data_IF_913689043592
#
_entry.id   IF_913689043592
#
_cell.length_a   1.000
_cell.length_b   1.000
_cell.length_c   1.000
_cell.angle_alpha   90.00
_cell.angle_beta   90.00
_cell.angle_gamma   90.00
#
_symmetry.space_group_name_H-M   'P 1'
#
loop_
_entity.id
_entity.type
_entity.pdbx_description
1 polymer ?
#
# COMPACT_ATOMS: atom_id res chain seq x y z
N UNK A 1 -11.62 -24.31 8.17
CA UNK A 1 -11.01 -23.75 9.64
C UNK A 1 -11.59 -22.85 9.80
N UNK A 2 -12.27 -22.68 10.44
CA UNK A 2 -13.43 -21.28 10.71
C UNK A 2 -12.27 -21.12 11.86
N UNK A 3 -11.74 -20.00 11.77
CA UNK A 3 -11.25 -18.72 12.61
C UNK A 3 -12.12 -17.54 13.23
N UNK A 4 -12.20 -17.11 14.10
CA UNK A 4 -13.20 -16.02 14.81
C UNK A 4 -11.94 -14.86 14.95
N UNK A 5 -12.10 -14.51 13.56
CA UNK A 5 -11.69 -12.71 13.24
C UNK A 5 -12.90 -11.61 14.08
N UNK A 6 -12.98 -11.25 15.39
CA UNK A 6 -13.72 -10.36 15.94
C UNK A 6 -13.33 -9.19 15.22
N UNK A 7 -14.94 -8.40 15.09
CA UNK A 7 -14.75 -7.60 14.98
C UNK A 7 -14.13 -6.66 13.55
N UNK A 8 -14.74 -6.79 12.20
CA UNK A 8 -13.92 -6.29 11.43
C UNK A 8 -13.68 -4.43 11.05
N UNK A 9 -12.86 -4.43 11.47
CA UNK A 9 -12.15 -3.25 11.73
C UNK A 9 -11.66 -2.46 10.54
N UNK A 10 -12.34 -1.08 9.68
CA UNK A 10 -12.42 -0.54 8.57
C UNK A 10 -10.83 -0.73 7.53
N UNK A 11 -11.03 -0.02 6.58
CA UNK A 11 -9.63 -0.29 5.79
C UNK A 11 -8.48 0.30 5.80
N UNK A 12 -7.43 -0.18 6.21
CA UNK A 12 -6.25 0.63 6.18
C UNK A 12 -6.06 2.22 6.35
N UNK A 13 -6.61 2.90 4.96
CA UNK A 13 -6.28 3.68 5.19
C UNK A 13 -7.94 4.42 5.59
N UNK A 14 -9.05 3.59 6.03
CA UNK A 14 -9.64 4.42 6.94
C UNK A 14 -9.29 4.67 8.42
N UNK A 15 -9.06 3.63 8.67
CA UNK A 15 -8.49 3.33 10.30
C UNK A 15 -7.66 4.49 10.19
N UNK A 16 -6.79 4.51 9.15
CA UNK A 16 -5.59 5.34 9.65
C UNK A 16 -6.44 7.25 9.75
N UNK A 17 -6.80 7.21 8.53
CA UNK A 17 -7.84 8.52 9.03
C UNK A 17 -8.14 9.01 9.61
N UNK A 18 -9.36 8.10 10.67
CA UNK A 18 -10.01 7.75 11.89
C UNK A 18 -9.03 7.90 13.16
N UNK A 19 -8.30 7.16 13.21
CA UNK A 19 -6.64 7.26 14.25
C UNK A 19 -5.95 8.40 13.97
N UNK A 20 -5.63 8.76 12.89
CA UNK A 20 -4.97 10.27 12.34
C UNK A 20 -6.38 11.63 12.98
N UNK A 21 -7.35 11.21 12.47
CA UNK A 21 -8.40 13.01 13.24
C UNK A 21 -8.25 12.41 14.82
N UNK A 22 -8.10 11.34 15.29
CA UNK A 22 -8.67 10.42 17.04
C UNK A 22 -7.30 11.45 17.87
N UNK A 23 -6.12 10.88 17.24
CA UNK A 23 -4.87 11.05 17.50
C UNK A 23 -4.72 12.99 17.40
N UNK A 24 -5.17 12.79 16.37
CA UNK A 24 -5.01 14.97 16.17
C UNK A 24 -5.91 15.42 16.72
N UNK A 25 -7.09 15.15 17.33
CA UNK A 25 -7.99 15.75 18.62
C UNK A 25 -7.61 15.09 20.36
N UNK A 26 -6.74 14.31 20.46
CA UNK A 26 -5.90 13.92 21.48
C UNK A 26 -5.76 15.03 22.36
N UNK A 27 -5.25 15.40 23.58
CA UNK A 27 -5.02 17.39 23.95
C UNK A 27 -3.36 17.10 23.75
N UNK A 28 -3.01 15.56 24.41
CA UNK A 28 -1.26 15.15 24.27
C UNK A 28 -0.70 15.41 23.09
N UNK A 29 -1.25 15.45 22.06
CA UNK A 29 -1.17 15.38 20.73
C UNK A 29 -0.78 16.83 19.89
N UNK A 30 -2.00 17.58 20.31
CA UNK A 30 -1.79 19.46 20.19
C UNK A 30 -0.74 19.99 21.24
N UNK A 31 -0.73 19.29 22.18
CA UNK A 31 0.86 19.62 22.82
C UNK A 31 2.37 18.88 22.51
N UNK A 32 2.19 18.31 21.80
CA UNK A 32 3.06 17.03 21.63
C UNK A 32 4.44 17.87 21.18
N UNK A 33 5.52 18.46 22.19
CA UNK A 33 6.81 19.05 21.23
C UNK A 33 7.72 17.33 21.13
N UNK A 34 7.75 16.84 19.87
CA UNK A 34 8.27 15.69 19.58
C UNK A 34 9.95 15.39 20.11
N UNK A 35 10.04 15.14 21.34
CA UNK A 35 10.83 15.13 21.79
C UNK A 35 11.44 13.96 22.91
N UNK A 36 11.90 12.59 22.19
CA UNK A 36 12.03 11.30 23.24
C UNK A 36 13.68 12.49 24.25
N UNK A 37 13.23 11.98 25.50
CA UNK A 37 13.59 12.89 26.74
C UNK A 37 14.59 11.08 27.47
N UNK A 38 15.62 11.20 27.89
CA UNK A 38 15.96 10.39 28.55
C UNK A 38 16.11 10.80 29.89
N UNK A 39 15.32 10.20 30.30
CA UNK A 39 14.89 10.41 32.13
C UNK A 39 15.87 9.90 32.85
N UNK A 40 17.35 10.50 33.71
CA UNK A 40 18.02 9.44 34.42
C UNK A 40 17.09 9.76 35.60
N UNK A 41 17.05 8.45 36.06
CA UNK A 41 16.19 7.94 37.45
C UNK A 41 17.32 9.13 39.14
N UNK A 42 16.66 9.98 38.86
CA UNK A 42 16.89 10.25 40.23
C UNK A 42 15.85 9.66 41.26
N UNK A 43 16.44 9.29 42.28
CA UNK A 43 15.55 8.38 43.50
C UNK A 43 14.59 8.93 44.13
N UNK A 44 13.90 10.12 43.42
CA UNK A 44 12.56 10.17 43.29
C UNK A 44 11.81 11.01 42.82
N UNK A 45 10.97 10.28 41.67
CA UNK A 45 9.86 10.44 40.84
C UNK A 45 9.66 11.96 41.14
N UNK A 46 9.37 12.65 41.91
CA UNK A 46 8.94 14.15 42.04
C UNK A 46 9.80 15.24 41.69
N UNK A 47 11.33 15.02 41.80
CA UNK A 47 12.25 15.80 41.57
C UNK A 47 12.37 15.80 40.40
N UNK A 48 12.41 14.84 39.41
CA UNK A 48 12.51 14.19 38.07
C UNK A 48 11.57 15.43 37.12
N UNK A 49 10.27 15.32 37.60
CA UNK A 49 9.10 16.06 37.39
C UNK A 49 9.26 17.33 37.46
N UNK A 50 9.68 18.06 38.54
CA UNK A 50 10.10 19.89 39.09
C UNK A 50 10.93 20.14 38.50
N UNK A 51 12.14 19.23 38.22
CA UNK A 51 13.06 19.76 37.33
C UNK A 51 12.49 19.93 35.76
N UNK A 52 11.68 18.88 35.19
CA UNK A 52 11.12 20.17 34.00
C UNK A 52 10.54 20.89 33.73
N UNK A 53 9.65 21.29 34.77
CA UNK A 53 8.93 22.52 34.95
C UNK A 53 9.99 23.90 34.50
N UNK A 54 10.94 24.40 34.78
CA UNK A 54 12.33 24.63 35.01
C UNK A 54 12.90 24.88 33.81
N UNK A 55 12.85 23.81 32.78
CA UNK A 55 13.68 23.48 31.64
C UNK A 55 12.95 24.53 30.20
N UNK A 56 13.20 26.09 30.70
CA UNK A 56 12.79 26.97 29.47
C UNK A 56 13.61 27.08 28.33
N UNK A 57 14.49 26.06 28.23
CA UNK A 57 15.17 25.93 27.34
C UNK A 57 15.64 24.36 27.08
N UNK A 58 15.28 24.43 25.79
CA UNK A 58 15.44 22.74 24.79
C UNK A 58 17.04 21.74 25.26
N UNK A 59 17.21 21.34 25.55
CA UNK A 59 18.14 20.39 25.78
C UNK A 59 18.91 20.57 24.84
N UNK A 60 18.29 20.65 23.69
CA UNK A 60 18.86 20.97 22.26
C UNK A 60 19.29 21.74 21.55
N UNK A 61 19.07 23.17 22.48
CA UNK A 61 19.13 24.77 22.48
C UNK A 61 21.00 24.56 23.28
N UNK A 62 21.85 24.05 22.21
CA UNK A 62 22.87 24.52 22.51
C UNK A 62 23.49 26.03 22.16
N UNK A 63 24.18 26.59 22.67
CA UNK A 63 24.46 27.91 22.68
C UNK A 63 25.04 28.71 21.18
N UNK A 64 23.86 29.57 20.49
CA UNK A 64 24.33 30.15 18.84
C UNK A 64 25.52 29.96 18.39
N UNK A 65 26.57 28.76 18.56
CA UNK A 65 27.54 28.83 17.52
C UNK A 65 26.70 28.90 16.00
N UNK A 66 27.23 29.24 14.66
CA UNK A 66 27.07 29.64 13.68
C UNK A 66 26.82 28.11 13.12
N UNK A 67 26.15 27.64 12.68
CA UNK A 67 26.04 26.49 11.76
C UNK A 67 27.41 26.45 11.13
N UNK A 68 28.03 26.15 10.86
CA UNK A 68 29.45 26.15 9.79
C UNK A 68 29.57 24.53 9.32
N UNK A 69 29.33 23.30 10.32
CA UNK A 69 29.56 21.88 10.11
C UNK A 69 28.89 21.30 8.63
N UNK A 70 27.74 22.37 8.02
CA UNK A 70 27.08 21.47 6.68
C UNK A 70 25.58 20.66 7.52
N UNK A 71 25.10 19.87 6.90
CA UNK A 71 23.83 19.39 7.38
C UNK A 71 23.82 17.98 7.38
N UNK A 72 22.94 17.75 8.50
CA UNK A 72 23.03 16.08 8.82
C UNK A 72 21.56 15.67 8.54
N UNK A 73 21.22 14.81 8.33
CA UNK A 73 19.67 13.85 8.57
C UNK A 73 20.07 12.47 8.81
N UNK A 74 19.32 12.19 9.65
CA UNK A 74 19.01 10.99 10.25
C UNK A 74 17.74 10.39 10.10
N UNK A 75 16.94 8.98 9.70
CA UNK A 75 15.81 8.79 9.66
C UNK A 75 15.91 7.36 10.40
N UNK A 76 14.61 7.12 11.59
CA UNK A 76 14.08 5.68 11.78
C UNK A 76 13.42 5.25 11.13
N UNK A 77 13.37 4.16 10.86
CA UNK A 77 12.31 2.97 9.98
C UNK A 77 11.07 3.17 11.13
N UNK A 78 9.49 4.13 11.08
CA UNK A 78 8.98 4.36 11.70
C UNK A 78 7.82 3.26 11.80
N UNK A 79 7.69 2.83 13.36
CA UNK A 79 7.38 1.95 13.81
C UNK A 79 5.90 1.26 13.82
N UNK A 80 5.61 -0.13 13.87
CA UNK A 80 3.82 -0.15 13.45
C UNK A 80 3.36 0.06 14.64
N UNK A 81 2.07 0.67 14.45
CA UNK A 81 1.72 1.15 15.74
C UNK A 81 0.59 0.06 15.63
N UNK A 82 0.57 -1.25 15.87
CA UNK A 82 0.02 -2.65 16.16
C UNK A 82 0.34 -2.84 17.81
N UNK A 83 1.13 -1.76 18.58
CA UNK A 83 1.19 -1.79 20.14
C UNK A 83 2.75 -0.77 20.44
N UNK A 84 2.31 -0.67 21.61
CA UNK A 84 3.03 0.04 22.41
C UNK A 84 4.56 -0.01 22.33
N UNK A 85 5.07 0.65 21.83
CA UNK A 85 6.90 0.67 21.31
C UNK A 85 7.60 0.10 22.71
N UNK A 86 8.23 -1.33 22.68
CA UNK A 86 9.24 -1.79 22.88
C UNK A 86 10.63 -1.40 23.05
N UNK A 87 11.18 -2.06 23.69
CA UNK A 87 13.08 -2.18 23.96
C UNK A 87 13.69 -1.93 23.19
N UNK A 88 13.38 -2.96 21.79
CA UNK A 88 14.13 -3.25 20.47
C UNK A 88 14.06 -2.01 19.64
N UNK A 89 12.56 -0.87 20.01
CA UNK A 89 12.19 0.28 19.05
C UNK A 89 13.84 1.62 19.66
N UNK A 90 13.51 0.95 21.02
CA UNK A 90 14.33 1.86 22.02
C UNK A 90 15.97 1.53 21.50
N UNK A 91 16.13 0.76 21.29
CA UNK A 91 17.73 0.33 21.04
C UNK A 91 18.13 0.64 19.34
N UNK A 92 17.31 0.67 18.63
CA UNK A 92 17.28 1.19 16.88
C UNK A 92 17.19 2.27 16.95
N UNK A 93 16.21 2.98 17.84
CA UNK A 93 16.36 4.56 17.49
C UNK A 93 17.37 5.52 18.55
N UNK A 94 18.52 4.70 19.26
CA UNK A 94 19.18 5.29 20.15
C UNK A 94 20.22 5.60 19.32
N UNK A 95 20.61 4.66 18.44
CA UNK A 95 21.75 4.22 17.36
C UNK A 95 21.60 6.12 16.59
N UNK A 96 20.26 6.46 16.13
CA UNK A 96 19.74 7.52 15.54
C UNK A 96 20.48 8.72 16.06
N UNK A 97 19.82 8.50 17.46
CA UNK A 97 19.73 10.01 18.45
C UNK A 97 21.37 9.79 18.64
N UNK A 98 22.11 9.10 19.08
CA UNK A 98 23.16 9.32 19.42
C UNK A 98 24.17 9.56 18.01
N UNK A 99 23.95 9.50 17.24
CA UNK A 99 24.19 9.82 15.94
C UNK A 99 23.95 11.78 15.50
N UNK A 100 22.93 12.00 15.99
CA UNK A 100 22.73 13.01 15.90
C UNK A 100 23.20 14.09 17.33
N UNK A 101 23.08 13.83 17.74
CA UNK A 101 23.97 14.17 19.16
C UNK A 101 25.27 14.73 19.04
N UNK A 102 25.94 13.59 18.42
CA UNK A 102 27.21 13.44 17.98
C UNK A 102 27.76 14.60 17.17
N UNK A 103 26.63 14.92 15.96
CA UNK A 103 26.79 15.54 14.88
C UNK A 103 26.30 17.27 15.23
N UNK A 104 25.63 17.18 15.88
CA UNK A 104 25.31 18.47 16.61
C UNK A 104 26.83 19.20 17.46
N UNK A 105 27.39 18.19 18.06
CA UNK A 105 28.32 19.09 18.49
C UNK A 105 29.56 19.35 17.51
N UNK A 106 29.57 18.95 16.33
CA UNK A 106 30.71 19.05 15.37
C UNK A 106 29.93 20.16 14.62
N UNK A 107 29.03 21.01 15.37
CA UNK A 107 28.31 22.38 14.22
C UNK A 107 27.60 21.88 13.32
N UNK A 108 27.22 20.49 13.09
CA UNK A 108 26.06 20.31 11.78
C UNK A 108 24.77 20.56 12.26
N UNK A 109 23.85 20.85 11.26
CA UNK A 109 22.67 21.12 11.27
C UNK A 109 21.81 19.65 11.10
N UNK A 110 21.13 19.49 12.30
CA UNK A 110 20.82 18.17 12.29
C UNK A 110 19.27 18.04 12.10
N UNK A 111 18.65 17.65 11.05
CA UNK A 111 17.16 16.88 10.95
C UNK A 111 17.02 15.19 11.65
N UNK A 112 15.97 15.34 12.33
CA UNK A 112 15.45 14.15 12.67
C UNK A 112 14.31 13.59 12.52
N UNK A 113 13.94 13.45 12.04
CA UNK A 113 12.27 13.04 11.75
C UNK A 113 11.70 11.80 11.98
N UNK A 114 10.90 11.49 12.68
CA UNK A 114 9.96 10.36 13.58
C UNK A 114 8.68 10.22 12.72
N UNK A 115 8.25 9.32 12.50
CA UNK A 115 6.80 8.55 11.38
C UNK A 115 6.18 7.47 12.62
N UNK A 116 5.30 7.24 12.46
CA UNK A 116 4.41 6.38 12.73
C UNK A 116 3.58 5.49 11.87
N UNK A 117 3.74 3.76 11.40
CA UNK A 117 3.40 3.31 10.53
C UNK A 117 2.25 2.59 11.22
N UNK A 118 1.02 3.32 10.46
CA UNK A 118 -0.25 2.95 10.57
C UNK A 118 -0.91 1.79 9.60
N UNK A 119 -0.29 1.67 8.76
CA UNK A 119 -0.51 0.82 7.25
C UNK A 119 -0.08 -0.89 7.44
N UNK A 120 -1.45 -1.50 7.24
CA UNK A 120 -1.44 -3.08 6.77
C UNK A 120 -1.91 -3.72 7.64
N UNK A 121 -1.56 -5.25 7.40
CA UNK A 121 -2.41 -6.61 8.24
C UNK A 121 -2.11 -6.15 9.87
N UNK A 122 -0.98 -6.45 9.87
CA UNK A 122 -0.48 -6.40 11.29
C UNK A 122 -1.59 -5.37 12.19
N UNK A 123 -1.90 -3.94 12.06
CA UNK A 123 -2.92 -3.54 12.89
C UNK A 123 -4.45 -3.83 13.00
N UNK A 124 -4.59 -4.30 11.72
CA UNK A 124 -6.09 -5.00 12.04
C UNK A 124 -5.88 -6.35 12.45
N UNK A 125 -4.57 -7.26 12.48
CA UNK A 125 -4.60 -8.68 13.66
C UNK A 125 -4.96 -7.63 14.68
N UNK A 126 -4.11 -7.15 14.94
CA UNK A 126 -3.90 -6.39 16.94
C UNK A 126 -5.58 -6.03 17.43
N UNK A 127 -5.95 -5.16 16.62
CA UNK A 127 -7.35 -4.30 17.27
C UNK A 127 -7.70 -5.24 18.18
N UNK A 128 -8.10 -6.54 18.36
CA UNK A 128 -9.22 -7.33 19.48
C UNK A 128 -8.25 -8.73 20.14
N UNK A 129 -7.02 -9.41 19.41
CA UNK A 129 -6.32 -10.34 19.60
C UNK A 129 -5.63 -10.56 20.58
N UNK A 130 -6.08 -10.12 22.10
CA UNK A 130 -5.87 -10.59 23.02
C UNK A 130 -6.69 -12.02 23.77
N UNK A 131 -6.40 -12.60 22.54
CA UNK A 131 -6.58 -13.85 22.95
C UNK A 131 -6.43 -15.31 22.35
N UNK A 132 -6.78 -16.52 22.80
CA UNK A 132 -6.32 -17.32 21.64
C UNK A 132 -7.60 -17.32 20.49
N UNK A 133 -7.45 -17.79 19.27
CA UNK A 133 -7.94 -17.76 18.64
C UNK A 133 -9.23 -19.17 18.54
N UNK A 134 -10.26 -18.86 18.97
CA UNK A 134 -11.54 -20.07 19.24
C UNK A 134 -12.01 -20.36 18.24
N UNK A 135 -11.73 -21.94 17.64
CA UNK A 135 -12.95 -22.04 16.29
C UNK A 135 -14.24 -22.29 17.22
N UNK A 136 -15.03 -21.68 16.31
CA UNK A 136 -15.96 -21.58 16.25
C UNK A 136 -17.01 -22.41 15.25
N UNK A 137 -17.98 -23.18 15.86
CA UNK A 137 -18.82 -24.54 14.87
C UNK A 137 -19.83 -23.60 13.79
N UNK A 138 -20.48 -22.20 14.06
CA UNK A 138 -21.28 -21.61 13.35
C UNK A 138 -20.66 -20.10 13.24
N UNK A 139 -21.01 -20.14 11.42
CA UNK A 139 -20.22 -18.90 11.14
C UNK A 139 -21.24 -17.41 11.64
N UNK A 140 -20.84 -16.45 11.89
CA UNK A 140 -21.42 -15.63 12.40
C UNK A 140 -21.56 -14.65 11.47
N UNK A 141 -21.42 -14.61 10.15
CA UNK A 141 -21.54 -13.81 9.24
C UNK A 141 -22.28 -13.31 8.76
N UNK A 142 -23.63 -13.80 8.78
CA UNK A 142 -25.19 -13.40 8.93
C UNK A 142 -25.65 -12.72 9.93
N UNK A 143 -25.57 -13.27 11.10
CA UNK A 143 -25.62 -12.08 12.40
C UNK A 143 -24.97 -10.86 12.31
N UNK A 144 -23.68 -11.02 11.77
CA UNK A 144 -23.04 -9.83 11.71
C UNK A 144 -23.63 -8.84 10.81
N UNK A 145 -23.89 -9.23 9.77
CA UNK A 145 -24.52 -8.49 8.32
C UNK A 145 -25.68 -8.42 8.99
N UNK A 146 -27.00 -8.78 9.44
CA UNK A 146 -28.21 -8.22 10.06
C UNK A 146 -27.90 -7.15 11.32
N UNK A 147 -27.04 -6.73 11.85
CA UNK A 147 -26.77 -5.69 12.58
C UNK A 147 -26.25 -4.69 11.72
N UNK A 148 -25.22 -4.70 10.89
CA UNK A 148 -24.84 -3.91 10.04
C UNK A 148 -26.02 -3.39 8.64
N UNK A 149 -27.36 -3.99 8.33
CA UNK A 149 -28.02 -3.53 7.74
C UNK A 149 -28.90 -2.83 8.61
N UNK A 150 -29.37 -3.28 9.62
CA UNK A 150 -30.43 -2.47 10.77
C UNK A 150 -29.84 -1.24 11.07
N UNK A 151 -28.19 -0.87 11.31
CA UNK A 151 -27.45 0.54 11.24
C UNK A 151 -27.47 1.10 9.89
N UNK A 152 -27.20 0.47 8.86
CA UNK A 152 -27.54 1.24 7.66
C UNK A 152 -28.95 1.90 7.34
N UNK A 153 -29.81 0.66 7.38
CA UNK A 153 -31.73 1.15 7.32
C UNK A 153 -31.75 2.42 8.27
N UNK A 154 -31.18 2.54 9.45
CA UNK A 154 -31.63 3.58 10.37
C UNK A 154 -30.94 5.11 9.75
N UNK A 155 -29.86 4.87 8.92
CA UNK A 155 -29.85 5.92 8.81
C UNK A 155 -29.76 6.27 6.99
N UNK A 156 -30.45 5.43 6.33
CA UNK A 156 -30.73 5.67 5.51
C UNK A 156 -32.50 6.12 5.32
N UNK A 157 -33.13 5.95 6.02
CA UNK A 157 -34.23 6.46 6.57
C UNK A 157 -34.40 8.03 7.12
N UNK A 158 -33.12 8.46 7.80
CA UNK A 158 -32.54 9.77 8.17
C UNK A 158 -31.94 10.60 7.03
N UNK A 159 -32.05 9.74 5.26
CA UNK A 159 -31.79 10.53 4.45
C UNK A 159 -30.64 10.59 4.34
N UNK A 160 -29.09 9.96 4.84
CA UNK A 160 -28.10 10.30 5.04
C UNK A 160 -27.09 9.71 3.77
N UNK A 161 -28.12 8.45 3.00
CA UNK A 161 -27.41 8.19 1.82
C UNK A 161 -28.63 8.67 0.59
N UNK A 162 -28.46 8.95 -0.87
CA UNK A 162 -28.83 8.51 -2.17
C UNK A 162 -28.70 7.04 -2.42
N UNK A 163 -29.49 6.65 -2.96
CA UNK A 163 -30.28 5.25 -3.18
C UNK A 163 -28.70 4.63 -3.66
N UNK A 164 -28.58 5.10 -4.81
CA UNK A 164 -27.04 4.71 -5.40
C UNK A 164 -25.64 4.09 -4.55
N UNK A 165 -25.63 5.01 -3.52
CA UNK A 165 -24.79 5.42 -2.36
C UNK A 165 -25.27 3.95 -1.31
N UNK A 166 -26.60 3.87 -1.11
CA UNK A 166 -26.97 3.20 0.15
C UNK A 166 -26.98 1.35 -0.66
N UNK A 167 -27.30 1.10 -1.86
CA UNK A 167 -26.99 -0.16 -2.43
C UNK A 167 -25.38 -0.38 -2.26
N UNK A 168 -24.29 0.59 -2.88
CA UNK A 168 -23.05 0.47 -2.73
C UNK A 168 -22.39 0.02 -1.03
N UNK A 169 -23.24 0.34 -0.02
CA UNK A 169 -22.53 -0.15 0.96
C UNK A 169 -23.37 -1.22 1.78
N UNK A 170 -24.48 -1.57 0.98
CA UNK A 170 -25.58 -2.96 1.54
C UNK A 170 -24.88 -3.96 1.50
N UNK A 171 -25.12 -4.74 2.11
CA UNK A 171 -24.22 -6.54 2.31
C UNK A 171 -25.46 -7.42 2.15
N UNK A 172 -25.67 -6.71 0.40
CA UNK A 172 -26.63 -8.07 0.04
C UNK A 172 -26.48 -9.70 0.43
N UNK A 173 -25.16 -9.94 -0.27
CA UNK A 173 -24.85 -11.25 -0.05
C UNK A 173 -23.22 -11.22 0.34
N UNK A 174 -22.84 -11.25 1.69
CA UNK A 174 -22.28 -10.81 2.65
C UNK A 174 -21.37 -12.58 2.42
N UNK A 175 -20.02 -12.76 2.44
CA UNK A 175 -19.06 -13.30 2.30
C UNK A 175 -18.35 -13.68 3.50
N UNK A 176 -18.08 -14.73 4.43
CA UNK A 176 -16.99 -14.40 5.86
C UNK A 176 -15.75 -14.22 5.05
N UNK A 177 -14.71 -13.63 5.77
CA UNK A 177 -13.42 -13.35 5.71
C UNK A 177 -12.84 -14.92 4.96
N UNK A 178 -11.98 -14.18 4.29
CA UNK A 178 -10.85 -15.36 4.36
C UNK A 178 -9.60 -15.59 3.59
N UNK A 179 -8.92 -16.22 4.28
CA UNK A 179 -7.05 -16.33 5.11
C UNK A 179 -6.56 -16.89 3.62
N UNK A 180 -5.75 -16.68 3.46
CA UNK A 180 -4.77 -17.06 2.14
C UNK A 180 -3.27 -16.53 2.21
N UNK A 181 -1.99 -17.06 1.94
CA UNK A 181 -0.87 -17.00 1.92
C UNK A 181 -0.46 -16.43 0.47
N UNK A 182 0.29 -15.67 0.08
CA UNK A 182 1.18 -15.19 -0.91
C UNK A 182 2.49 -15.09 -0.30
N UNK A 183 2.76 -16.49 -1.51
CA UNK A 183 4.58 -16.54 -1.34
C UNK A 183 5.39 -16.20 -1.76
N UNK A 184 6.48 -16.02 -0.78
CA UNK A 184 7.36 -14.73 -0.44
C UNK A 184 8.53 -15.53 -1.53
N UNK A 185 8.69 -15.68 -2.93
CA UNK A 185 9.55 -16.18 -3.77
C UNK A 185 11.10 -15.46 -3.46
N UNK A 186 11.43 -14.70 -3.20
CA UNK A 186 12.40 -13.92 -3.23
C UNK A 186 13.22 -14.42 -1.76
N UNK A 187 12.39 -15.01 -0.73
CA UNK A 187 13.66 -15.53 0.12
C UNK A 187 14.12 -16.87 -0.03
N UNK A 188 15.46 -16.91 0.42
CA UNK A 188 16.37 -18.53 0.32
C UNK A 188 15.85 -18.94 1.00
N UNK A 189 14.70 -19.08 2.39
CA UNK A 189 14.23 -20.60 3.42
C UNK A 189 13.55 -21.08 2.17
N UNK A 190 13.92 -22.62 2.23
CA UNK A 190 13.77 -23.39 1.80
C UNK A 190 12.20 -23.89 2.22
N UNK A 191 11.50 -23.30 2.85
CA UNK A 191 10.31 -23.15 3.40
C UNK A 191 9.02 -22.37 2.74
N UNK A 192 9.62 -22.14 1.82
CA UNK A 192 8.40 -20.86 0.94
C UNK A 192 7.41 -20.10 2.17
N UNK A 193 7.91 -19.07 3.11
CA UNK A 193 7.39 -18.33 4.11
C UNK A 193 6.26 -17.62 3.50
N UNK A 194 4.57 -18.05 3.65
CA UNK A 194 3.64 -17.44 3.01
C UNK A 194 3.31 -16.33 4.08
N UNK A 195 3.40 -14.63 3.62
CA UNK A 195 2.45 -13.76 3.56
C UNK A 195 1.28 -14.09 3.59
N UNK A 196 0.90 -14.29 5.03
CA UNK A 196 -0.73 -14.19 5.21
C UNK A 196 -1.08 -13.35 4.86
N UNK A 197 -2.51 -13.39 4.05
CA UNK A 197 -3.60 -12.11 4.21
C UNK A 197 -5.08 -12.27 4.20
N UNK A 198 -5.84 -12.01 4.88
CA UNK A 198 -7.19 -11.76 5.37
C UNK A 198 -7.74 -10.86 4.17
N UNK A 199 -8.63 -11.45 3.01
CA UNK A 199 -9.46 -10.78 2.12
C UNK A 199 -10.46 -10.73 2.99
N UNK A 200 -10.89 -8.96 2.98
CA UNK A 200 -12.62 -8.68 3.41
C UNK A 200 -13.43 -8.50 2.20
N UNK A 201 -12.96 -8.93 1.01
CA UNK A 201 -13.53 -8.29 -0.05
C UNK A 201 -15.37 -9.17 0.04
N UNK A 202 -16.10 -8.33 0.04
CA UNK A 202 -17.22 -9.47 -0.07
C UNK A 202 -17.98 -9.37 1.79
N UNK A 203 -17.50 -9.27 2.28
CA UNK A 203 -17.56 -8.82 3.84
C UNK A 203 -18.39 -8.12 4.64
N UNK A 204 -19.56 -7.97 5.52
CA UNK A 204 -20.58 -7.02 5.71
C UNK A 204 -20.02 -5.90 5.70
N UNK A 205 -18.89 -5.49 6.29
CA UNK A 205 -18.26 -4.20 6.07
C UNK A 205 -17.62 -3.29 4.71
N UNK A 206 -17.64 -4.21 3.99
CA UNK A 206 -17.00 -3.86 2.94
C UNK A 206 -17.27 -2.54 2.01
N UNK A 207 -18.54 -2.91 1.53
CA UNK A 207 -18.96 -1.17 1.54
C UNK A 207 -19.27 -0.16 1.87
N UNK A 208 -19.05 -0.07 3.74
CA UNK A 208 -19.15 0.79 4.30
C UNK A 208 -17.58 1.46 4.12
N UNK A 209 -16.90 0.44 4.61
CA UNK A 209 -15.41 0.69 4.56
C UNK A 209 -14.79 1.60 3.08
N UNK A 210 -15.58 1.15 1.68
CA UNK A 210 -14.94 1.52 0.46
C UNK A 210 -15.48 3.05 0.40
N UNK A 211 -16.99 3.56 0.85
CA UNK A 211 -17.54 4.77 1.02
C UNK A 211 -16.88 5.69 2.12
N UNK A 212 -16.38 4.87 3.30
CA UNK A 212 -15.69 6.06 3.80
C UNK A 212 -14.37 6.20 3.06
N UNK A 213 -13.50 5.16 2.46
CA UNK A 213 -12.66 5.58 1.71
C UNK A 213 -12.85 6.77 0.46
N UNK A 214 -14.17 6.96 -0.23
CA UNK A 214 -14.24 7.89 -1.01
C UNK A 214 -14.40 9.30 -0.32
N UNK A 215 -15.37 9.32 1.16
CA UNK A 215 -15.15 10.72 1.80
C UNK A 215 -14.22 11.32 2.16
N UNK A 216 -13.24 10.45 2.67
CA UNK A 216 -12.06 10.73 3.28
C UNK A 216 -10.92 11.01 2.33
N UNK A 217 -10.71 10.48 1.52
CA UNK A 217 -9.27 10.62 0.81
C UNK A 217 -9.70 11.83 0.06
N UNK A 218 -10.22 12.51 -0.81
CA UNK A 218 -9.94 13.93 -0.73
C UNK A 218 -9.48 15.11 -0.02
N UNK A 219 -10.28 14.56 1.16
CA UNK A 219 -9.50 15.52 2.59
C UNK A 219 -8.38 15.57 2.55
N UNK A 220 -7.73 13.99 3.03
CA UNK A 220 -6.12 13.84 2.88
C UNK A 220 -5.48 14.87 1.95
N UNK A 221 -6.13 14.46 0.62
CA UNK A 221 -5.36 15.19 -0.49
C UNK A 221 -5.33 16.57 -0.74
N UNK A 222 -5.88 17.34 0.45
CA UNK A 222 -5.70 18.85 0.36
C UNK A 222 -4.68 18.70 1.54
N UNK A 223 -4.08 17.92 2.13
CA UNK A 223 -2.86 18.27 3.02
C UNK A 223 -1.50 19.18 2.73
N UNK A 224 -1.40 19.82 2.26
CA UNK A 224 -0.36 20.74 1.84
C UNK A 224 1.17 19.73 1.19
N UNK A 225 1.43 19.07 2.57
CA UNK A 225 2.74 18.47 3.58
C UNK A 225 2.46 16.84 3.04
N UNK A 226 1.13 16.73 2.21
CA UNK A 226 1.17 15.15 1.65
C UNK A 226 1.87 14.63 0.75
N UNK A 227 2.61 14.20 0.31
CA UNK A 227 3.02 12.86 -0.99
C UNK A 227 2.01 12.60 -1.24
N UNK A 228 1.05 12.49 -2.27
CA UNK A 228 0.24 11.57 -2.61
C UNK A 228 1.08 10.03 -3.59
N UNK A 229 2.05 10.58 -4.40
CA UNK A 229 2.56 9.36 -5.03
C UNK A 229 3.97 9.77 -5.31
N UNK A 230 5.32 9.24 -6.21
CA UNK A 230 6.08 9.98 -6.91
C UNK A 230 6.31 10.86 -7.96
N UNK A 231 5.17 10.86 -8.75
CA UNK A 231 4.93 11.63 -9.22
C UNK A 231 4.43 13.23 -9.07
N UNK A 232 3.38 13.33 -7.85
CA UNK A 232 3.39 14.57 -7.10
C UNK A 232 4.86 15.03 -6.47
N UNK A 233 5.42 13.94 -6.10
CA UNK A 233 6.84 14.00 -5.43
C UNK A 233 7.71 14.98 -6.52
N UNK A 234 7.97 14.25 -7.65
CA UNK A 234 8.86 15.01 -8.98
C UNK A 234 8.30 16.45 -9.30
N UNK A 235 7.21 16.22 -9.44
CA UNK A 235 6.34 17.77 -9.43
C UNK A 235 7.17 19.26 -8.27
N UNK A 236 6.95 18.44 -7.00
CA UNK A 236 7.07 19.73 -6.38
C UNK A 236 8.33 19.69 -5.96
N UNK A 237 9.20 18.59 -6.37
CA UNK A 237 10.88 19.11 -6.61
C UNK A 237 11.22 19.85 -7.46
N UNK A 238 10.43 20.52 -8.46
CA UNK A 238 10.68 21.00 -9.44
C UNK A 238 11.42 22.73 -9.18
N UNK A 239 10.16 23.09 -7.86
CA UNK A 239 10.35 24.59 -7.30
C UNK A 239 11.23 24.51 -6.35
N UNK A 240 11.79 23.28 -6.08
CA UNK A 240 13.35 23.46 -4.35
C UNK A 240 14.15 23.58 -5.04
N UNK A 241 15.10 24.88 -4.27
CA UNK A 241 16.44 25.00 -4.15
C UNK A 241 17.15 24.35 -3.99
N UNK A 242 18.08 23.87 -5.42
CA UNK A 242 18.99 23.24 -5.25
C UNK A 242 20.02 23.10 -4.58
N UNK A 243 21.12 22.66 -3.67
CA UNK A 243 22.31 23.28 -3.37
C UNK A 243 23.33 22.80 -4.67
N UNK A 244 24.24 23.80 -5.47
CA UNK A 244 24.71 23.39 -6.14
C UNK A 244 26.25 22.63 -5.86
N UNK A 245 26.20 22.52 -4.60
CA UNK A 245 27.56 22.05 -4.28
C UNK A 245 27.66 20.38 -3.93
N UNK A 246 27.19 19.95 -3.48
CA UNK A 246 27.17 18.77 -3.61
C UNK A 246 26.42 17.39 -4.44
N UNK A 247 27.16 16.61 -4.55
CA UNK A 247 26.83 15.66 -5.63
C UNK A 247 26.28 14.44 -4.75
N UNK A 248 24.98 14.20 -4.54
CA UNK A 248 23.99 13.50 -3.94
C UNK A 248 23.10 12.33 -4.66
N UNK A 249 23.70 11.20 -4.19
CA UNK A 249 22.16 10.22 -4.52
C UNK A 249 21.39 9.62 -3.71
N UNK A 250 20.02 9.80 -3.90
CA UNK A 250 19.64 8.95 -2.73
C UNK A 250 18.31 8.36 -3.09
N UNK A 251 18.18 7.38 -2.49
CA UNK A 251 16.80 6.09 -3.02
C UNK A 251 15.85 6.60 -2.11
N UNK A 252 14.82 6.62 -2.73
CA UNK A 252 13.15 7.43 -1.83
C UNK A 252 12.59 6.82 -2.14
N UNK A 253 11.09 5.94 -1.81
CA UNK A 253 10.43 5.31 -2.17
C UNK A 253 10.86 4.33 -3.56
N UNK A 254 10.27 4.53 -4.89
CA UNK A 254 10.49 3.88 -6.04
C UNK A 254 11.14 4.95 -6.98
N UNK A 255 12.28 5.87 -6.79
CA UNK A 255 12.84 6.39 -7.64
C UNK A 255 14.52 6.67 -6.98
N UNK A 256 14.78 7.01 -7.48
CA UNK A 256 16.58 7.87 -7.37
C UNK A 256 16.67 8.76 -7.43
N UNK A 257 17.11 9.83 -6.71
CA UNK A 257 17.08 11.17 -7.04
C UNK A 257 18.94 11.49 -6.95
N UNK A 258 18.86 12.26 -8.30
CA UNK A 258 20.03 12.43 -8.56
C UNK A 258 20.40 14.08 -8.52
N UNK A 259 21.37 15.00 -7.43
CA UNK A 259 21.72 16.07 -7.88
C UNK A 259 23.40 15.75 -8.78
N UNK A 260 22.88 16.39 -10.09
CA UNK A 260 24.47 16.57 -10.94
C UNK A 260 24.78 18.03 -10.15
N UNK A 261 24.44 18.94 -9.98
CA UNK A 261 24.85 20.16 -10.06
C UNK A 261 24.55 20.96 -10.64
N UNK A 262 23.32 20.86 -11.50
CA UNK A 262 23.12 21.68 -12.47
C UNK A 262 22.27 22.61 -12.36
N UNK A 263 21.46 22.38 -11.17
CA UNK A 263 20.43 22.87 -10.64
C UNK A 263 18.88 22.53 -10.99
N UNK A 264 18.86 21.10 -11.32
CA UNK A 264 18.03 20.37 -11.42
C UNK A 264 17.89 18.86 -11.13
N UNK A 265 17.23 18.58 -9.99
CA UNK A 265 17.31 17.27 -10.04
C UNK A 265 17.17 15.97 -11.14
N UNK A 266 17.85 14.99 -11.59
CA UNK A 266 17.36 14.10 -12.03
C UNK A 266 16.89 12.85 -11.53
N UNK A 267 15.98 12.15 -12.10
CA UNK A 267 15.20 11.29 -11.37
C UNK A 267 15.69 9.66 -12.39
N UNK A 268 15.62 8.50 -11.58
CA UNK A 268 15.88 6.88 -12.59
C UNK A 268 14.69 6.32 -11.29
N UNK A 269 14.45 5.44 -12.07
CA UNK A 269 13.39 4.68 -11.12
C UNK A 269 14.10 3.48 -10.21
N UNK A 270 13.81 3.34 -9.15
CA UNK A 270 14.83 2.46 -8.11
C UNK A 270 14.30 1.13 -7.91
N UNK A 271 15.51 0.15 -7.78
CA UNK A 271 15.26 -0.84 -7.52
C UNK A 271 15.96 -1.55 -6.78
N UNK A 272 15.21 -2.16 -5.90
CA UNK A 272 16.21 -3.05 -4.37
C UNK A 272 17.19 -3.85 -4.91
N UNK A 273 18.38 -4.22 -4.90
CA UNK A 273 19.24 -5.14 -5.13
C UNK A 273 19.00 -6.57 -5.43
N UNK A 274 17.96 -7.49 -4.28
CA UNK A 274 17.45 -8.09 -4.31
C UNK A 274 16.00 -8.73 -5.81
N UNK A 275 16.37 -7.83 -6.38
CA UNK A 275 15.20 -7.90 -7.38
C UNK A 275 15.61 -9.20 -8.51
N UNK A 276 14.62 -9.62 -8.61
CA UNK A 276 14.78 -11.56 -9.24
C UNK A 276 14.38 -11.37 -11.02
N UNK A 277 14.02 -10.18 -11.22
CA UNK A 277 13.58 -9.76 -12.75
C UNK A 277 12.79 -10.46 -12.99
N UNK A 278 11.81 -11.49 -12.29
CA UNK A 278 11.08 -12.61 -13.07
C UNK A 278 9.65 -11.74 -13.74
N UNK A 279 9.23 -11.92 -14.67
CA UNK A 279 7.73 -11.60 -14.90
C UNK A 279 7.32 -12.85 -15.61
N UNK A 280 5.38 -12.04 -15.97
CA UNK A 280 4.62 -13.53 -16.45
C UNK A 280 5.28 -13.82 -17.54
N UNK A 281 5.43 -15.03 -17.85
CA UNK A 281 6.04 -15.37 -18.99
C UNK A 281 4.82 -15.65 -20.24
N UNK A 282 5.15 -16.03 -21.41
CA UNK A 282 4.30 -15.89 -22.51
C UNK A 282 3.39 -16.69 -22.82
N UNK A 283 4.02 -17.68 -22.16
CA UNK A 283 3.23 -18.85 -22.15
C UNK A 283 2.18 -19.30 -20.97
N UNK A 284 2.04 -18.80 -20.10
CA UNK A 284 1.47 -19.22 -18.81
C UNK A 284 -0.16 -18.82 -19.18
N UNK A 285 -0.64 -19.06 -20.06
CA UNK A 285 -2.07 -19.51 -20.37
C UNK A 285 -2.87 -17.96 -20.19
N UNK A 286 -2.16 -16.84 -20.10
CA UNK A 286 -3.12 -15.62 -20.02
C UNK A 286 -3.80 -15.05 -21.36
N UNK A 287 -4.29 -14.28 -21.29
CA UNK A 287 -4.46 -13.41 -22.82
C UNK A 287 -3.66 -12.37 -22.93
N UNK A 288 -2.58 -12.14 -23.89
CA UNK A 288 -1.66 -11.80 -24.36
C UNK A 288 -1.79 -10.27 -24.33
N UNK A 289 -3.05 -9.74 -24.33
CA UNK A 289 -3.35 -8.02 -23.70
C UNK A 289 -3.06 -8.16 -22.25
N UNK A 290 -3.12 -8.84 -21.28
CA UNK A 290 -2.39 -8.74 -20.48
C UNK A 290 -0.90 -8.26 -20.60
N UNK A 291 -0.15 -9.31 -21.15
CA UNK A 291 1.35 -8.96 -20.77
C UNK A 291 1.96 -7.59 -21.60
N UNK A 292 1.30 -7.86 -22.40
CA UNK A 292 1.21 -6.02 -23.51
C UNK A 292 0.87 -5.17 -22.27
N UNK A 293 -0.70 -5.21 -21.76
CA UNK A 293 -0.91 -4.14 -20.75
C UNK A 293 0.29 -3.45 -19.16
N UNK A 294 0.89 -5.15 -18.75
CA UNK A 294 1.98 -4.40 -18.21
C UNK A 294 2.73 -4.09 -18.28
N UNK A 295 3.48 -4.17 -19.83
CA UNK A 295 4.91 -4.10 -20.54
C UNK A 295 4.64 -2.43 -20.44
N UNK A 296 3.62 -1.99 -21.39
CA UNK A 296 2.93 -0.74 -21.38
C UNK A 296 2.87 0.34 -20.01
N UNK A 297 2.43 -0.38 -18.92
CA UNK A 297 2.25 -0.06 -17.60
C UNK A 297 4.07 0.69 -17.10
N UNK A 298 4.63 -0.44 -17.40
CA UNK A 298 6.27 -0.16 -16.89
C UNK A 298 6.55 1.19 -17.78
N UNK A 299 6.37 1.14 -19.05
CA UNK A 299 6.92 2.34 -19.81
C UNK A 299 6.06 3.55 -19.57
N UNK A 300 5.14 3.30 -19.09
CA UNK A 300 4.42 4.77 -18.45
C UNK A 300 4.98 5.38 -17.25
N UNK A 301 5.22 4.41 -16.36
CA UNK A 301 5.79 4.52 -15.27
C UNK A 301 7.55 5.09 -15.44
N UNK A 302 8.40 4.30 -16.47
CA UNK A 302 9.87 5.07 -16.95
C UNK A 302 9.36 6.41 -17.07
N UNK A 303 8.57 6.93 -18.11
CA UNK A 303 8.32 8.21 -18.08
C UNK A 303 7.54 8.93 -17.57
N UNK A 304 6.75 8.76 -16.54
CA UNK A 304 6.33 9.66 -15.20
C UNK A 304 7.98 9.72 -14.33
N UNK A 305 8.15 8.50 -14.33
CA UNK A 305 9.22 8.93 -13.12
C UNK A 305 11.29 9.40 -13.77
N UNK A 306 11.47 8.86 -14.62
CA UNK A 306 12.96 9.32 -15.33
C UNK A 306 12.78 10.42 -16.22
N UNK A 307 14.13 11.45 -16.13
CA UNK A 307 14.49 12.22 -16.60
C UNK A 307 14.98 12.09 -18.13
N UNK A 308 14.70 12.81 -18.69
CA UNK A 308 15.06 12.98 -20.50
C UNK A 308 16.37 11.75 -20.55
N UNK A 309 17.41 11.93 -19.89
CA UNK A 309 18.42 11.56 -19.68
C UNK A 309 19.01 9.95 -19.78
N UNK A 310 17.90 9.75 -18.93
CA UNK A 310 17.71 8.07 -18.21
C UNK A 310 16.25 7.53 -18.72
N UNK A 311 15.49 8.19 -19.64
CA UNK A 311 14.35 7.42 -19.64
C UNK A 311 14.45 6.38 -20.93
N UNK A 312 15.80 6.44 -22.10
CA UNK A 312 15.80 5.57 -22.60
C UNK A 312 16.44 4.02 -22.19
N UNK A 313 17.60 4.54 -21.35
CA UNK A 313 18.41 3.54 -20.08
C UNK A 313 17.31 2.38 -19.52
N UNK A 314 16.30 2.95 -19.51
CA UNK A 314 15.15 2.26 -18.34
C UNK A 314 14.54 1.54 -19.11
N UNK A 315 14.24 2.14 -19.96
CA UNK A 315 12.90 1.54 -21.47
C UNK A 315 13.93 0.08 -21.97
N UNK A 316 15.25 0.65 -22.00
CA UNK A 316 15.91 -0.55 -22.98
C UNK A 316 16.48 -1.78 -21.88
N UNK A 317 16.36 -1.29 -20.62
CA UNK A 317 16.35 -2.39 -19.41
C UNK A 317 15.29 -3.14 -19.37
N UNK A 318 13.77 -2.64 -19.26
CA UNK A 318 12.34 -3.03 -19.98
C UNK A 318 12.21 -4.09 -20.68
N UNK A 319 13.19 -3.87 -22.00
CA UNK A 319 13.01 -4.90 -22.98
C UNK A 319 13.96 -5.71 -22.87
N UNK A 320 14.80 -5.47 -22.18
CA UNK A 320 15.92 -6.46 -21.82
C UNK A 320 15.08 -8.35 -20.53
N UNK A 321 14.48 -7.31 -19.91
CA UNK A 321 13.82 -7.91 -18.61
C UNK A 321 13.08 -8.65 -19.03
N UNK A 322 12.43 -8.63 -19.91
CA UNK A 322 10.87 -9.26 -20.64
C UNK A 322 11.49 -10.24 -21.51
N UNK A 323 12.64 -9.58 -22.65
CA UNK A 323 12.71 -10.57 -23.81
C UNK A 323 13.47 -11.53 -22.76
N UNK A 324 14.41 -11.78 -21.67
CA UNK A 324 15.00 -12.87 -20.77
C UNK A 324 13.84 -13.90 -19.58
N UNK A 325 12.86 -13.16 -20.16
CA UNK A 325 11.58 -13.87 -19.67
C UNK A 325 10.81 -14.22 -20.73
N UNK A 326 11.35 -14.47 -21.79
CA UNK A 326 10.62 -15.08 -23.33
C UNK A 326 9.94 -14.39 -24.41
N UNK A 327 9.94 -13.00 -23.86
CA UNK A 327 9.36 -12.01 -24.85
C UNK A 327 9.60 -11.73 -26.00
N UNK A 328 8.98 -11.46 -27.24
CA UNK A 328 9.50 -11.47 -28.62
C UNK A 328 9.97 -9.93 -28.65
N UNK A 329 10.98 -9.74 -28.86
CA UNK A 329 11.64 -8.34 -28.36
C UNK A 329 11.26 -7.58 -29.46
N UNK A 330 10.94 -7.82 -30.85
CA UNK A 330 10.51 -6.61 -32.16
C UNK A 330 9.04 -6.47 -31.29
N UNK A 331 8.43 -7.11 -31.08
CA UNK A 331 7.23 -6.48 -30.48
C UNK A 331 7.10 -5.43 -29.41
N UNK A 332 8.16 -5.37 -28.40
CA UNK A 332 8.46 -5.37 -26.94
C UNK A 332 8.44 -3.24 -27.66
N UNK A 333 10.19 -3.46 -28.22
CA UNK A 333 10.24 -2.57 -29.06
C UNK A 333 9.02 -1.81 -29.83
N UNK A 334 8.24 -1.97 -30.67
CA UNK A 334 6.38 -1.79 -31.22
C UNK A 334 6.23 -0.98 -30.16
N UNK A 335 5.56 -1.74 -29.52
CA UNK A 335 5.23 -1.30 -28.29
C UNK A 335 5.58 0.10 -27.32
N UNK A 336 6.99 0.21 -27.36
CA UNK A 336 7.37 1.51 -27.11
C UNK A 336 7.77 2.14 -27.92
N UNK A 337 7.67 2.23 -28.72
CA UNK A 337 7.93 3.01 -29.80
C UNK A 337 5.82 3.58 -30.14
N UNK A 338 4.89 3.26 -29.80
CA UNK A 338 3.81 3.42 -29.52
C UNK A 338 3.38 3.94 -28.89
N UNK A 339 3.69 3.72 -27.21
CA UNK A 339 3.66 4.62 -26.22
C UNK A 339 3.98 5.66 -26.36
N UNK A 340 5.53 5.81 -26.92
CA UNK A 340 6.24 7.31 -27.05
C UNK A 340 5.33 8.00 -28.16
N UNK A 341 4.55 7.70 -29.13
CA UNK A 341 3.74 8.48 -30.01
C UNK A 341 2.17 8.93 -29.31
N UNK A 342 2.16 8.39 -28.31
CA UNK A 342 0.91 8.47 -27.40
C UNK A 342 0.60 8.44 -26.19
N UNK A 343 1.34 9.57 -25.83
CA UNK A 343 1.47 9.34 -24.14
C UNK A 343 0.20 9.54 -24.22
N UNK A 344 -0.31 8.76 -22.59
CA UNK A 344 -2.05 8.79 -21.88
C UNK A 344 -2.34 10.40 -21.88
N UNK A 345 -3.58 10.40 -23.09
CA UNK A 345 -4.40 11.39 -23.25
C UNK A 345 -5.19 10.81 -21.77
N UNK A 346 -5.89 11.85 -20.97
CA UNK A 346 -6.19 11.50 -20.08
C UNK A 346 -8.01 11.26 -20.60
N UNK A 347 -8.15 10.66 -21.44
CA UNK A 347 -9.70 10.14 -21.70
C UNK A 347 -10.34 9.80 -20.26
N UNK A 348 -10.74 10.93 -19.31
CA UNK A 348 -11.94 11.22 -18.80
C UNK A 348 -13.39 11.11 -19.35
N UNK A 349 -12.95 10.95 -20.97
CA UNK A 349 -14.23 10.32 -21.50
C UNK A 349 -13.74 9.41 -21.77
N UNK A 350 -15.22 8.34 -20.82
CA UNK A 350 -15.42 7.29 -21.56
C UNK A 350 -15.60 6.74 -22.72
N UNK A 351 -15.39 6.07 -24.01
CA UNK A 351 -15.58 6.91 -24.86
C UNK A 351 -17.13 6.54 -25.39
N UNK A 352 -17.87 7.58 -25.46
CA UNK A 352 -19.45 7.87 -26.14
C UNK A 352 -19.55 7.08 -27.35
N UNK A 353 -19.18 6.10 -27.60
CA UNK A 353 -19.15 4.69 -28.21
C UNK A 353 -19.08 3.33 -28.33
N UNK A 354 -19.44 2.83 -26.68
CA UNK A 354 -19.70 1.50 -27.04
C UNK A 354 -20.74 1.11 -27.66
N UNK A 355 -20.60 0.88 -28.59
CA UNK A 355 -21.90 -0.13 -28.98
C UNK A 355 -22.36 -0.49 -27.86
N UNK A 356 -23.98 -0.67 -27.35
CA UNK A 356 -24.43 -1.30 -26.16
C UNK A 356 -24.80 -2.63 -26.71
N UNK A 357 -23.70 -3.30 -26.83
CA UNK A 357 -23.98 -5.14 -26.87
C UNK A 357 -23.81 -5.49 -25.79
N UNK A 358 -24.10 -6.34 -24.89
CA UNK A 358 -24.80 -7.05 -24.11
C UNK A 358 -23.32 -8.02 -23.93
N UNK A 359 -22.68 -7.71 -22.74
CA UNK A 359 -21.08 -8.04 -22.61
C UNK A 359 -21.20 -9.64 -21.81
N UNK A 360 -20.53 -10.62 -22.48
CA UNK A 360 -20.07 -12.08 -22.18
C UNK A 360 -18.90 -12.31 -21.41
N UNK A 361 -18.50 -12.82 -20.54
CA UNK A 361 -17.49 -13.16 -20.15
C UNK A 361 -16.86 -14.37 -19.86
N UNK A 362 -16.16 -14.50 -20.43
CA UNK A 362 -15.53 -16.43 -20.66
C UNK A 362 -13.85 -16.41 -20.33
N UNK A 363 -13.94 -17.85 -19.80
CA UNK A 363 -12.47 -17.91 -19.59
C UNK A 363 -11.28 -17.87 -20.79
N UNK A 364 -9.98 -17.43 -20.26
CA UNK A 364 -9.45 -17.71 -21.67
C UNK A 364 -8.77 -19.22 -22.02
N UNK A 365 -8.95 -19.40 -23.12
CA UNK A 365 -7.92 -20.79 -23.46
C UNK A 365 -7.40 -20.63 -24.30
N UNK A 366 -6.09 -20.57 -24.82
CA UNK A 366 -5.50 -20.39 -25.89
C UNK A 366 -6.49 -21.18 -27.69
N UNK A 367 -5.81 -20.68 -28.48
CA UNK A 367 -6.34 -21.03 -30.11
C UNK A 367 -7.98 -21.06 -29.91
N UNK A 368 -8.95 -21.38 -28.97
CA UNK A 368 -10.16 -21.25 -28.83
C UNK A 368 -11.03 -20.04 -28.50
N UNK A 369 -10.43 -19.09 -27.23
CA UNK A 369 -10.67 -17.86 -26.97
C UNK A 369 -10.67 -16.52 -28.39
N UNK A 370 -9.51 -16.59 -29.50
CA UNK A 370 -9.87 -15.78 -30.41
C UNK A 370 -10.75 -16.16 -31.32
N UNK A 371 -11.20 -17.62 -31.36
CA UNK A 371 -12.36 -18.04 -32.40
C UNK A 371 -13.65 -17.40 -31.68
N UNK A 372 -13.88 -17.80 -30.34
CA UNK A 372 -14.97 -17.64 -29.92
C UNK A 372 -15.39 -15.93 -29.71
N UNK A 373 -14.63 -15.26 -29.89
CA UNK A 373 -14.06 -14.00 -29.84
C UNK A 373 -14.88 -13.19 -31.07
N UNK A 374 -14.53 -14.12 -31.94
CA UNK A 374 -15.31 -13.82 -33.77
C UNK A 374 -16.30 -14.11 -33.82
N UNK A 375 -17.14 -15.48 -33.25
CA UNK A 375 -18.25 -15.78 -33.04
C UNK A 375 -19.30 -14.62 -32.43
N UNK A 376 -18.69 -14.77 -31.69
CA UNK A 376 -19.65 -13.95 -30.09
C UNK A 376 -19.85 -12.53 -30.96
N UNK A 377 -18.82 -11.81 -31.34
CA UNK A 377 -18.78 -10.40 -31.94
C UNK A 377 -19.88 -10.85 -33.62
N UNK A 378 -20.07 -11.46 -33.93
CA UNK A 378 -20.92 -12.02 -34.91
C UNK A 378 -22.08 -12.13 -34.86
N UNK A 379 -22.78 -12.38 -33.01
CA UNK A 379 -23.28 -12.52 -32.71
C UNK A 379 -24.22 -11.33 -31.91
N UNK A 380 -23.12 -10.43 -31.71
CA UNK A 380 -23.77 -8.59 -31.39
C UNK A 380 -23.44 -8.85 -30.09
N UNK A 381 -22.21 -9.80 -29.50
CA UNK A 381 -21.66 -9.32 -28.02
C UNK A 381 -20.27 -9.39 -27.88
N UNK A 382 -20.18 -8.09 -27.15
CA UNK A 382 -19.13 -7.88 -26.57
C UNK A 382 -17.89 -9.74 -25.56
N UNK A 383 -17.23 -9.91 -25.93
CA UNK A 383 -16.39 -10.63 -25.34
C UNK A 383 -15.37 -10.32 -24.55
N UNK A 384 -15.21 -10.61 -23.10
CA UNK A 384 -14.11 -10.33 -22.10
C UNK A 384 -13.86 -11.64 -21.36
N UNK A 385 -12.28 -11.71 -21.63
CA UNK A 385 -11.87 -12.88 -20.88
C UNK A 385 -11.54 -12.74 -19.81
N UNK A 386 -11.17 -13.56 -18.70
CA UNK A 386 -10.89 -13.82 -17.50
C UNK A 386 -9.81 -14.65 -17.40
N UNK A 387 -9.17 -14.75 -16.06
CA UNK A 387 -8.35 -15.84 -16.12
C UNK A 387 -8.97 -17.40 -15.34
N UNK A 388 -8.18 -18.41 -16.19
CA UNK A 388 -9.01 -19.71 -16.10
C UNK A 388 -9.39 -19.67 -13.72
N UNK A 389 -10.04 -20.86 -14.06
CA UNK A 389 -10.53 -21.09 -12.58
C UNK A 389 -9.04 -21.38 -11.34
N UNK A 390 -8.53 -20.50 -10.83
CA UNK A 390 -7.33 -20.81 -10.04
C UNK A 390 -7.13 -21.99 -9.11
N UNK A 391 -6.06 -21.98 -8.99
CA UNK A 391 -6.34 -23.37 -8.15
C UNK A 391 -6.81 -23.26 -6.60
N UNK A 392 -7.18 -22.17 -6.02
CA UNK A 392 -8.37 -22.06 -5.20
C UNK A 392 -9.80 -22.30 -5.34
N UNK A 393 -9.92 -21.46 -6.48
CA UNK A 393 -11.58 -21.98 -7.35
C UNK A 393 -11.89 -23.07 -7.23
N UNK A 394 -10.60 -24.08 -7.86
CA UNK A 394 -11.05 -25.45 -8.55
C UNK A 394 -11.15 -26.51 -7.08
N UNK A 395 -9.98 -25.34 -6.14
CA UNK A 395 -10.23 -26.77 -4.64
C UNK A 395 -11.50 -26.30 -3.53
N UNK A 396 -11.79 -24.98 -3.95
CA UNK A 396 -12.81 -24.57 -2.73
C UNK A 396 -14.37 -24.83 -3.81
N UNK A 397 -14.37 -24.76 -4.94
CA UNK A 397 -15.56 -24.95 -5.44
C UNK A 397 -16.43 -26.53 -5.25
N UNK A 398 -15.56 -27.74 -4.62
CA UNK A 398 -15.83 -28.96 -4.17
C UNK A 398 -16.14 -28.77 -2.35
N UNK A 399 -15.94 -27.83 -1.90
CA UNK A 399 -16.34 -27.64 -0.59
C UNK A 399 -17.36 -26.84 -0.50
N UNK A 400 -18.54 -27.37 -0.92
CA UNK A 400 -19.93 -27.16 -0.81
C UNK A 400 -19.38 -28.79 0.54
N UNK A 401 -19.13 -28.45 1.09
CA UNK A 401 -18.74 -29.38 2.54
C UNK A 401 -20.44 -29.70 3.18
N UNK A 402 -21.27 -30.38 2.39
CA UNK A 402 -22.38 -31.11 3.43
C UNK A 402 -21.64 -31.02 4.83
N UNK A 403 -22.14 -29.98 5.54
CA UNK A 403 -22.21 -29.92 7.07
C UNK A 403 -23.24 -31.42 7.67
N UNK A 404 -23.03 -32.36 7.43
CA UNK A 404 -22.72 -33.33 8.33
C UNK A 404 -21.19 -33.91 8.77
N UNK A 405 -21.65 -33.03 9.99
CA UNK A 405 -20.19 -33.13 10.88
C UNK A 405 -20.58 -34.58 11.32
N UNK A 406 -20.03 -35.72 11.12
CA UNK A 406 -19.46 -36.57 11.78
C UNK A 406 -18.04 -36.48 12.45
N UNK A 407 -17.80 -36.53 14.09
CA UNK A 407 -16.39 -36.16 14.06
C UNK A 407 -15.95 -37.13 14.08
N UNK A 408 -14.18 -36.69 13.74
CA UNK A 408 -13.40 -38.35 14.10
C UNK A 408 -13.23 -38.74 15.66
N UNK A 409 -13.51 -39.83 15.61
CA UNK A 409 -13.28 -40.53 16.65
C UNK A 409 -11.58 -41.16 17.07
N UNK A 410 -11.01 -40.26 18.02
CA UNK A 410 -9.89 -40.16 18.68
C UNK A 410 -9.62 -41.78 18.41
N UNK A 411 -8.29 -42.29 17.67
CA UNK A 411 -7.38 -43.93 17.69
C UNK A 411 -7.40 -43.74 19.36
N UNK A 412 -7.63 -44.90 19.90
CA UNK A 412 -7.26 -45.36 21.32
C UNK A 412 -5.73 -45.64 21.16
#
# INVERSE_FOLDING_TARGET
MNVKIADQTLSSSVADAIEFLMVSQYPLFLGANGYLRFLRRSGNPVIAAKSTKNLSADPLTLPEKPFNGGKYMVSFPYPYMNGKLHLGHTFTISKAEFAVGFQRLKGKRCLFPFGFHCTGMPIKVNGKQIGPTKIISIDPTLSYAAKIKSFLSKLNKKQRFSNDEYESVYPSDPVPPHLYGLIKAHKEEKSYPMRVVVSTIGTPCYGISNYLVKSIQPVLNENPIRLKNSKDFINKTKSWLIDKDEIQILNFLDITIINNTQGKYEFKVYRKDAITNIQIKPHSYHDPKILKAIFKRYIHRAYSICSENHSKDEINFLIQVFTENGCNEKMLKDISNQVRKKPFANKNEIPSNSNNLPTISLPWIPIISPRLKRIFRKAGYRTVFKSNANLKTLLTSKISLNYHATAPQEPI
#
